data_IF_106188571905
#
_entry.id   IF_106188571905
#
_cell.length_a   1.000
_cell.length_b   1.000
_cell.length_c   1.000
_cell.angle_alpha   90.00
_cell.angle_beta   90.00
_cell.angle_gamma   90.00
#
_symmetry.space_group_name_H-M   'P 1'
#
loop_
_entity.id
_entity.type
_entity.pdbx_description
1 polymer ?
#
# COMPACT_ATOMS: atom_id res chain seq x y z
N UNK A 1 -13.97 85.69 50.21
CA UNK A 1 -15.68 85.15 49.66
C UNK A 1 -15.18 84.95 48.23
N UNK A 2 -14.55 83.64 47.50
CA UNK A 2 -14.66 83.34 46.31
C UNK A 2 -15.46 81.89 45.97
N UNK A 3 -16.47 82.16 45.15
CA UNK A 3 -17.36 81.25 44.46
C UNK A 3 -16.27 80.21 43.63
N UNK A 4 -16.45 79.35 43.24
CA UNK A 4 -15.96 78.12 42.27
C UNK A 4 -17.05 77.86 41.86
N UNK A 5 -16.48 78.19 40.13
CA UNK A 5 -17.92 78.08 39.14
C UNK A 5 -17.14 76.22 38.90
N UNK A 6 -17.83 74.96 39.24
CA UNK A 6 -17.79 74.11 38.18
C UNK A 6 -18.29 74.07 37.17
N UNK A 7 -17.49 73.47 36.52
CA UNK A 7 -18.09 73.12 35.20
C UNK A 7 -18.37 71.42 34.46
N UNK A 8 -18.99 71.45 34.18
CA UNK A 8 -19.19 70.48 33.96
C UNK A 8 -19.18 70.44 32.27
N UNK A 9 -18.51 69.26 32.04
CA UNK A 9 -18.34 68.77 30.77
C UNK A 9 -19.23 67.53 30.45
N UNK A 10 -19.99 67.23 29.42
CA UNK A 10 -20.96 66.51 28.95
C UNK A 10 -20.04 65.72 27.92
N UNK A 11 -19.90 64.36 28.50
CA UNK A 11 -18.91 63.56 27.30
C UNK A 11 -20.28 62.94 26.63
N UNK A 12 -20.32 63.53 25.51
CA UNK A 12 -21.07 62.37 24.52
C UNK A 12 -20.65 61.56 23.96
N UNK A 13 -20.81 60.24 24.74
CA UNK A 13 -20.54 58.38 23.72
C UNK A 13 -21.58 58.87 22.83
N UNK A 14 -20.92 59.18 21.61
CA UNK A 14 -21.34 58.52 20.00
C UNK A 14 -21.33 56.85 19.99
N UNK A 15 -21.87 55.88 20.53
CA UNK A 15 -22.37 54.56 20.44
C UNK A 15 -22.50 54.42 18.20
N UNK A 16 -21.25 54.21 18.27
CA UNK A 16 -21.35 53.66 16.57
C UNK A 16 -21.78 52.34 16.95
N UNK A 17 -23.18 51.78 16.67
CA UNK A 17 -23.85 50.75 16.05
C UNK A 17 -23.27 50.30 14.64
N UNK A 18 -22.71 49.73 14.83
CA UNK A 18 -21.81 49.09 13.10
C UNK A 18 -22.77 47.69 13.21
N UNK A 19 -24.01 47.85 12.06
CA UNK A 19 -24.57 46.93 11.59
C UNK A 19 -24.05 46.25 10.32
N UNK A 20 -22.98 44.93 11.11
CA UNK A 20 -22.72 44.08 10.32
C UNK A 20 -24.19 43.34 10.04
N UNK A 21 -24.28 42.91 8.86
CA UNK A 21 -25.26 42.22 8.30
C UNK A 21 -24.85 41.41 8.39
N UNK A 22 -26.03 40.30 8.90
CA UNK A 22 -25.80 38.76 9.50
C UNK A 22 -25.04 37.87 8.25
N UNK A 23 -24.35 37.30 8.05
CA UNK A 23 -24.11 36.84 7.52
C UNK A 23 -24.89 35.96 6.60
N UNK A 24 -25.83 36.01 5.62
CA UNK A 24 -26.90 35.02 5.34
C UNK A 24 -25.91 33.54 5.29
N UNK A 25 -26.42 32.79 6.54
CA UNK A 25 -26.11 31.10 6.47
C UNK A 25 -26.32 30.62 5.56
N UNK A 26 -26.17 30.72 4.15
CA UNK A 26 -26.34 29.56 3.48
C UNK A 26 -26.78 28.43 3.46
N UNK A 27 -28.45 27.61 3.68
CA UNK A 27 -28.96 26.81 4.04
C UNK A 27 -28.79 25.12 3.20
N UNK A 28 -27.64 24.57 3.14
CA UNK A 28 -27.75 23.63 2.28
C UNK A 28 -28.41 22.42 2.34
N UNK A 29 -28.65 21.80 1.43
CA UNK A 29 -29.08 20.85 1.25
C UNK A 29 -28.76 19.76 1.94
N UNK A 30 -29.88 18.34 3.00
CA UNK A 30 -29.30 17.51 3.50
C UNK A 30 -29.27 16.55 1.96
N UNK A 31 -28.10 15.81 2.16
CA UNK A 31 -28.07 15.21 1.54
C UNK A 31 -27.60 13.32 1.93
N UNK A 32 -28.10 12.47 0.87
CA UNK A 32 -27.43 11.39 1.29
C UNK A 32 -26.50 11.37 0.37
N UNK A 33 -25.41 10.12 0.40
CA UNK A 33 -24.45 9.48 -0.73
C UNK A 33 -25.06 8.63 -1.24
N UNK A 34 -25.32 8.61 -2.38
CA UNK A 34 -26.23 7.74 -3.41
C UNK A 34 -25.36 6.56 -3.80
N UNK A 35 -24.63 6.80 -4.22
CA UNK A 35 -23.69 5.77 -4.52
C UNK A 35 -22.23 5.82 -4.74
N UNK A 36 -21.21 5.35 -4.79
CA UNK A 36 -19.52 5.27 -4.69
C UNK A 36 -18.72 4.70 -5.45
N UNK A 37 -18.04 4.87 -6.31
CA UNK A 37 -17.58 3.65 -7.23
C UNK A 37 -15.98 4.16 -7.69
N UNK A 38 -15.56 3.08 -8.23
CA UNK A 38 -13.59 3.52 -8.05
C UNK A 38 -13.88 3.01 -9.91
N UNK A 39 -13.11 3.34 -10.82
CA UNK A 39 -13.22 3.05 -12.51
C UNK A 39 -14.30 2.00 -12.34
N UNK A 40 -15.52 2.54 -12.20
CA UNK A 40 -16.57 1.53 -12.59
C UNK A 40 -17.48 0.63 -11.65
N UNK A 41 -15.95 0.31 -10.67
CA UNK A 41 -16.51 -0.81 -9.94
C UNK A 41 -17.36 0.03 -8.63
N UNK A 42 -18.37 -0.73 -8.35
CA UNK A 42 -18.96 -0.50 -7.05
C UNK A 42 -18.18 -0.43 -5.85
N UNK A 43 -18.23 1.12 -4.78
CA UNK A 43 -17.49 0.73 -3.50
C UNK A 43 -18.64 0.26 -2.41
N UNK A 44 -18.19 -0.45 -1.62
CA UNK A 44 -19.69 -0.64 -0.94
C UNK A 44 -18.55 -0.89 0.94
N UNK A 45 -19.23 -0.04 1.27
CA UNK A 45 -18.85 0.21 3.14
C UNK A 45 -18.33 -1.47 3.85
N UNK A 46 -17.17 -1.68 4.57
CA UNK A 46 -16.77 -2.87 4.60
C UNK A 46 -16.12 -3.94 3.66
N UNK A 47 -16.48 -3.73 2.18
CA UNK A 47 -15.77 -4.33 1.54
C UNK A 47 -14.64 -4.23 0.55
N UNK A 48 -13.52 -4.20 0.12
CA UNK A 48 -12.40 -4.22 -0.53
C UNK A 48 -12.57 -4.07 -1.83
N UNK A 49 -12.72 -2.93 -2.18
CA UNK A 49 -12.34 -3.38 -3.78
C UNK A 49 -10.21 -3.43 -4.79
N UNK A 50 -10.76 -5.02 -4.98
CA UNK A 50 -9.14 -5.31 -5.35
C UNK A 50 -8.28 -5.25 -6.83
N UNK A 51 -7.38 -5.36 -7.15
CA UNK A 51 -6.76 -5.43 -8.15
C UNK A 51 -7.05 -4.25 -8.80
N UNK A 52 -7.16 -2.64 -8.57
CA UNK A 52 -7.40 -1.75 -9.33
C UNK A 52 -5.87 -1.30 -9.95
N UNK A 53 -6.23 -0.55 -11.12
CA UNK A 53 -4.64 -0.11 -11.63
C UNK A 53 -3.67 0.99 -10.83
N UNK A 54 -2.55 1.05 -11.26
CA UNK A 54 -2.11 2.29 -10.31
C UNK A 54 -2.41 3.34 -10.86
N UNK A 55 -2.65 3.97 -11.99
CA UNK A 55 -3.01 5.12 -13.00
C UNK A 55 -4.18 5.25 -13.61
N UNK A 56 -4.67 6.03 -13.78
CA UNK A 56 -5.76 6.60 -14.44
C UNK A 56 -7.34 6.12 -13.46
N UNK A 57 -6.68 6.29 -11.65
CA UNK A 57 -7.82 6.23 -10.84
C UNK A 57 -8.91 7.45 -10.36
N UNK A 58 -9.85 6.78 -11.40
CA UNK A 58 -11.22 8.02 -10.83
C UNK A 58 -12.31 7.11 -9.89
N UNK A 59 -12.43 7.82 -8.84
CA UNK A 59 -13.44 7.97 -7.90
C UNK A 59 -14.50 8.72 -7.81
N UNK A 60 -15.40 8.36 -7.55
CA UNK A 60 -16.99 8.32 -8.18
C UNK A 60 -17.81 8.64 -7.00
N UNK A 61 -18.10 9.40 -6.23
CA UNK A 61 -19.33 10.01 -5.36
C UNK A 61 -20.76 10.28 -5.62
N UNK A 62 -21.64 9.96 -6.10
CA UNK A 62 -23.03 10.47 -6.37
C UNK A 62 -23.70 10.56 -5.05
N UNK A 63 -24.78 12.02 -4.83
CA UNK A 63 -25.30 12.58 -4.02
C UNK A 63 -26.83 12.58 -4.57
N UNK A 64 -27.62 12.61 -3.20
CA UNK A 64 -29.41 12.62 -3.74
C UNK A 64 -29.37 13.87 -4.41
N UNK A 65 -28.51 15.09 -4.19
CA UNK A 65 -28.91 16.81 -4.44
C UNK A 65 -27.63 17.15 -4.74
N UNK A 66 -27.76 18.47 -5.80
CA UNK A 66 -26.74 18.51 -6.22
C UNK A 66 -25.97 19.35 -5.43
N UNK A 67 -24.59 19.44 -5.85
CA UNK A 67 -22.93 19.80 -5.04
C UNK A 67 -23.20 21.32 -5.22
N UNK A 68 -22.46 22.32 -4.03
CA UNK A 68 -22.43 23.93 -4.71
C UNK A 68 -20.62 23.22 -4.45
N UNK A 69 -19.77 23.28 -5.05
CA UNK A 69 -18.25 23.58 -5.39
C UNK A 69 -17.84 24.80 -4.71
N UNK A 70 -18.38 25.86 -4.62
CA UNK A 70 -17.73 27.50 -4.12
C UNK A 70 -17.93 27.25 -2.93
N UNK A 71 -18.21 26.02 -2.14
CA UNK A 71 -18.51 25.38 -0.95
C UNK A 71 -17.84 24.28 -0.59
N UNK A 72 -17.20 23.55 -1.28
CA UNK A 72 -16.31 22.42 -1.37
C UNK A 72 -15.50 22.75 -0.49
N UNK A 73 -14.92 22.25 0.70
CA UNK A 73 -13.12 21.99 1.00
C UNK A 73 -12.83 20.73 1.46
N UNK A 74 -11.68 20.59 1.18
CA UNK A 74 -10.88 19.41 1.10
C UNK A 74 -11.19 18.43 2.82
N UNK A 75 -11.56 18.98 3.21
CA UNK A 75 -11.66 18.55 4.92
C UNK A 75 -12.92 17.55 5.02
N UNK A 76 -13.88 17.25 4.00
CA UNK A 76 -14.67 16.43 3.89
C UNK A 76 -14.44 15.61 3.33
N UNK A 77 -13.18 14.84 2.85
CA UNK A 77 -12.55 13.52 2.08
C UNK A 77 -11.31 13.32 2.55
N UNK A 78 -11.33 12.07 3.12
CA UNK A 78 -9.93 11.65 3.50
C UNK A 78 -9.19 10.66 2.70
N UNK A 79 -8.20 10.18 1.98
CA UNK A 79 -7.62 10.00 1.19
C UNK A 79 -5.94 9.35 2.08
N UNK A 80 -5.89 8.14 2.18
CA UNK A 80 -4.80 6.92 2.54
C UNK A 80 -3.78 7.29 1.51
N UNK A 81 -3.97 7.60 0.03
CA UNK A 81 -2.97 7.82 -0.72
C UNK A 81 -2.39 9.26 -1.37
N UNK A 82 -2.42 10.29 -0.32
CA UNK A 82 -2.26 11.72 -0.80
C UNK A 82 -3.45 12.84 -1.05
N UNK A 83 -2.80 13.44 -2.11
CA UNK A 83 -3.50 14.58 -2.45
C UNK A 83 -4.81 13.98 -3.73
N UNK A 84 -5.74 14.31 -3.85
CA UNK A 84 -7.11 14.45 -5.00
C UNK A 84 -7.55 15.76 -5.27
N UNK A 85 -7.04 15.52 -6.48
CA UNK A 85 -8.19 16.44 -7.42
C UNK A 85 -9.15 16.61 -7.49
N UNK A 86 -10.30 16.99 -7.69
CA UNK A 86 -11.79 17.43 -7.34
C UNK A 86 -12.47 17.85 -8.56
N UNK A 87 -13.16 17.48 -8.57
CA UNK A 87 -13.71 17.92 -10.11
C UNK A 87 -15.63 17.32 -10.22
N UNK A 88 -16.39 18.00 -11.27
CA UNK A 88 -18.01 17.84 -11.06
C UNK A 88 -18.15 16.33 -12.02
N UNK A 89 -18.83 15.39 -11.70
CA UNK A 89 -19.70 15.08 -13.12
C UNK A 89 -20.48 16.24 -13.79
N UNK A 90 -21.29 15.95 -14.54
CA UNK A 90 -22.07 16.41 -15.53
C UNK A 90 -23.33 16.93 -15.30
N UNK A 91 -23.48 16.29 -13.87
CA UNK A 91 -25.08 16.01 -13.24
C UNK A 91 -25.03 16.89 -12.40
N UNK A 92 -23.98 17.94 -11.82
CA UNK A 92 -23.49 18.56 -10.69
C UNK A 92 -23.69 17.56 -9.35
N UNK A 93 -23.99 16.35 -9.33
CA UNK A 93 -23.93 15.35 -8.31
C UNK A 93 -23.16 14.15 -7.92
N UNK A 94 -22.11 14.57 -8.80
CA UNK A 94 -21.32 13.66 -8.73
C UNK A 94 -20.11 14.09 -8.43
N UNK A 95 -19.04 14.20 -7.84
CA UNK A 95 -17.88 14.44 -7.49
C UNK A 95 -16.80 13.25 -7.94
N UNK A 96 -15.98 13.90 -8.96
CA UNK A 96 -14.93 13.37 -9.13
C UNK A 96 -13.78 13.53 -8.76
N UNK A 97 -13.11 12.50 -8.10
CA UNK A 97 -11.97 12.62 -7.27
C UNK A 97 -10.49 11.54 -8.31
N UNK A 98 -9.57 12.40 -8.05
CA UNK A 98 -8.47 12.01 -8.77
C UNK A 98 -7.26 11.80 -8.03
N UNK A 99 -6.65 10.85 -7.72
CA UNK A 99 -5.17 10.65 -7.03
C UNK A 99 -4.62 12.06 -7.72
N UNK A 100 -3.82 13.12 -7.12
CA UNK A 100 -2.20 13.86 -7.71
C UNK A 100 -1.12 13.29 -8.62
N UNK A 101 -0.98 12.15 -7.24
CA UNK A 101 0.14 11.22 -7.49
C UNK A 101 -0.54 9.88 -7.95
N UNK A 102 0.40 9.25 -8.43
CA UNK A 102 0.45 7.47 -8.92
C UNK A 102 0.44 7.03 -7.88
N UNK A 103 -0.53 5.94 -7.57
CA UNK A 103 -0.48 4.97 -6.53
C UNK A 103 0.29 3.83 -6.47
N UNK A 104 0.70 3.50 -5.71
CA UNK A 104 1.87 2.61 -5.66
C UNK A 104 1.17 1.09 -5.50
N UNK A 105 2.07 -0.26 -6.26
CA UNK A 105 1.68 -1.46 -6.57
C UNK A 105 1.27 -2.20 -5.37
N UNK A 106 0.59 -3.10 -5.63
CA UNK A 106 0.34 -4.24 -4.39
C UNK A 106 0.08 -3.19 -2.86
N UNK A 107 -0.63 -2.22 -3.16
CA UNK A 107 -0.88 -1.44 -1.82
C UNK A 107 -2.60 -0.80 -1.69
N UNK A 108 -2.88 -1.01 -0.10
CA UNK A 108 -4.03 -1.02 0.38
C UNK A 108 -4.78 0.58 0.31
N UNK A 109 -5.66 1.19 0.00
CA UNK A 109 -5.63 2.09 0.65
C UNK A 109 -7.20 2.40 1.38
N UNK A 110 -7.27 3.60 1.58
CA UNK A 110 -8.51 3.79 2.43
C UNK A 110 -9.00 5.36 1.98
N UNK A 111 -10.38 5.61 2.13
CA UNK A 111 -11.14 6.45 1.51
C UNK A 111 -12.49 6.77 2.60
N UNK A 112 -12.44 7.63 2.90
CA UNK A 112 -13.43 8.31 4.31
C UNK A 112 -14.32 9.46 3.46
N UNK A 113 -15.53 10.01 3.80
CA UNK A 113 -16.38 10.65 3.55
C UNK A 113 -16.93 11.43 4.34
N UNK A 114 -16.58 12.58 5.33
CA UNK A 114 -17.22 12.92 6.75
C UNK A 114 -18.96 13.34 6.44
N UNK A 115 -19.60 13.11 7.12
CA UNK A 115 -21.11 13.35 7.41
C UNK A 115 -20.61 15.37 7.72
N UNK A 116 -20.93 16.07 7.05
CA UNK A 116 -20.53 17.34 7.19
C UNK A 116 -20.81 18.13 5.66
N UNK A 117 -21.19 19.69 6.35
CA UNK A 117 -21.06 20.67 5.04
C UNK A 117 -20.11 21.08 4.03
N UNK A 118 -18.83 19.98 4.39
CA UNK A 118 -17.64 20.96 3.87
C UNK A 118 -17.88 20.18 2.38
N UNK A 119 -18.40 19.21 2.22
CA UNK A 119 -18.95 18.92 0.73
C UNK A 119 -19.51 19.33 -0.33
N UNK A 120 -20.10 20.81 -0.09
CA UNK A 120 -20.66 21.69 -0.83
C UNK A 120 -22.12 21.08 -0.65
N UNK A 121 -22.59 20.15 0.42
CA UNK A 121 -23.81 19.38 0.85
C UNK A 121 -24.15 18.81 2.25
N UNK A 122 -25.28 19.05 2.65
CA UNK A 122 -25.54 18.67 4.22
C UNK A 122 -25.11 17.38 3.98
N UNK A 123 -24.38 16.63 3.82
CA UNK A 123 -24.63 15.28 4.17
C UNK A 123 -24.55 14.63 5.86
N UNK A 124 -25.69 13.46 5.22
CA UNK A 124 -26.25 13.10 7.11
C UNK A 124 -25.42 11.81 7.33
N UNK A 125 -24.85 11.35 6.69
CA UNK A 125 -23.87 9.99 7.17
C UNK A 125 -21.98 10.05 6.37
N UNK A 126 -21.61 9.51 7.39
CA UNK A 126 -20.34 9.38 7.03
C UNK A 126 -20.22 7.94 6.17
N UNK A 127 -19.42 7.38 5.10
CA UNK A 127 -18.74 6.43 4.85
C UNK A 127 -16.94 6.31 4.97
N UNK A 128 -16.99 5.38 4.72
CA UNK A 128 -15.40 4.77 4.63
C UNK A 128 -15.22 3.39 3.59
N UNK A 129 -14.35 3.42 2.55
CA UNK A 129 -14.07 2.90 1.68
C UNK A 129 -12.91 1.62 1.39
N UNK A 130 -12.82 0.97 1.14
CA UNK A 130 -10.96 0.31 1.28
C UNK A 130 -10.58 -0.53 -0.49
N UNK A 131 -9.43 0.24 -1.02
CA UNK A 131 -9.33 -0.90 -2.12
C UNK A 131 -8.05 -0.92 -2.48
N UNK A 132 -7.39 -2.16 -2.99
CA UNK A 132 -5.94 -2.15 -3.23
C UNK A 132 -5.47 -2.18 -4.74
N UNK A 133 -4.84 -1.82 -5.01
CA UNK A 133 -3.98 -1.87 -6.46
C UNK A 133 -3.05 -3.09 -6.68
N UNK A 134 -3.27 -3.53 -8.06
CA UNK A 134 -2.75 -4.53 -8.91
C UNK A 134 -1.12 -4.60 -8.55
N UNK A 135 -0.59 -6.12 -8.59
CA UNK A 135 0.45 -6.11 -8.47
C UNK A 135 1.68 -5.20 -9.66
N UNK A 136 2.87 -5.11 -9.13
CA UNK A 136 3.74 -4.44 -10.29
C UNK A 136 4.24 -5.37 -11.30
N UNK A 137 4.19 -5.01 -12.36
CA UNK A 137 3.94 -6.07 -13.77
C UNK A 137 5.64 -6.72 -14.21
N UNK A 138 6.47 -5.67 -13.63
CA UNK A 138 7.50 -5.25 -14.34
C UNK A 138 8.40 -6.32 -13.74
N UNK A 139 8.99 -7.12 -14.63
CA UNK A 139 10.11 -8.12 -14.03
C UNK A 139 10.85 -7.74 -13.09
N UNK A 140 10.77 -8.76 -12.53
CA UNK A 140 11.61 -8.32 -10.86
C UNK A 140 13.47 -9.06 -11.22
N UNK A 141 13.43 -9.52 -12.02
CA UNK A 141 14.75 -10.25 -12.64
C UNK A 141 14.85 -10.18 -14.23
N UNK A 142 16.21 -9.60 -14.85
CA UNK A 142 16.58 -10.34 -16.19
C UNK A 142 15.86 -11.66 -16.01
N UNK A 143 15.37 -11.56 -17.80
CA UNK A 143 14.91 -12.78 -18.42
C UNK A 143 15.75 -14.02 -18.89
N UNK A 144 15.93 -14.47 -18.32
CA UNK A 144 16.80 -15.54 -18.93
C UNK A 144 16.72 -16.85 -19.64
N UNK A 145 17.22 -17.61 -20.50
CA UNK A 145 16.44 -18.90 -21.29
C UNK A 145 16.03 -19.89 -20.52
N UNK A 146 14.96 -20.86 -20.79
CA UNK A 146 15.12 -21.66 -19.77
C UNK A 146 16.07 -22.71 -19.12
N UNK A 147 17.38 -22.95 -19.85
CA UNK A 147 18.14 -23.94 -19.73
C UNK A 147 19.47 -23.02 -18.86
N UNK A 148 19.18 -21.79 -19.28
CA UNK A 148 19.92 -20.70 -18.41
C UNK A 148 19.47 -20.84 -16.89
N UNK A 149 18.10 -21.10 -16.83
CA UNK A 149 17.04 -20.99 -15.54
C UNK A 149 17.28 -22.41 -14.86
N UNK A 150 17.12 -23.25 -15.52
CA UNK A 150 17.56 -24.69 -14.98
C UNK A 150 18.99 -25.15 -14.49
N UNK A 151 20.04 -24.24 -15.25
CA UNK A 151 21.24 -24.45 -14.89
C UNK A 151 21.19 -23.77 -13.59
N UNK A 152 20.61 -22.54 -13.40
CA UNK A 152 20.95 -21.59 -12.45
C UNK A 152 20.42 -22.40 -10.81
N UNK A 153 19.08 -23.07 -11.45
CA UNK A 153 18.59 -23.96 -9.99
C UNK A 153 19.44 -25.52 -9.64
N UNK A 154 19.71 -25.69 -11.10
CA UNK A 154 20.66 -27.40 -10.08
C UNK A 154 21.68 -26.29 -9.88
N UNK A 155 22.53 -25.24 -9.82
CA UNK A 155 23.32 -24.55 -9.40
C UNK A 155 23.28 -24.70 -7.75
N UNK A 156 22.25 -23.48 -7.51
CA UNK A 156 21.73 -23.41 -6.38
C UNK A 156 21.65 -24.60 -5.40
N UNK A 157 20.68 -25.56 -5.97
CA UNK A 157 20.51 -26.86 -5.36
C UNK A 157 21.92 -27.70 -5.01
N UNK A 158 22.81 -27.50 -5.58
CA UNK A 158 23.74 -28.43 -5.43
C UNK A 158 24.86 -27.58 -4.21
N UNK A 159 24.59 -26.73 -3.86
CA UNK A 159 24.89 -25.87 -2.89
C UNK A 159 24.75 -26.16 -1.81
N UNK A 160 23.31 -26.93 -1.42
CA UNK A 160 22.53 -27.35 -0.55
C UNK A 160 23.99 -28.62 -0.01
N UNK A 161 24.09 -29.47 -1.19
CA UNK A 161 24.44 -30.92 -0.56
C UNK A 161 26.06 -30.84 -0.33
N UNK A 162 27.04 -29.42 -1.45
CA UNK A 162 28.13 -29.41 -1.65
C UNK A 162 29.13 -28.49 -0.44
N UNK A 163 28.41 -27.11 -0.41
CA UNK A 163 28.58 -26.33 0.35
C UNK A 163 28.32 -26.15 1.91
N UNK A 164 27.06 -26.62 2.26
CA UNK A 164 26.37 -26.64 3.79
C UNK A 164 26.28 -28.13 4.17
N UNK A 165 27.20 -28.95 3.00
CA UNK A 165 27.45 -30.28 4.16
C UNK A 165 27.88 -30.28 5.36
N UNK A 166 27.73 -30.88 6.34
CA UNK A 166 28.35 -31.52 7.80
C UNK A 166 30.11 -31.30 7.13
N UNK A 167 30.79 -30.22 8.32
CA UNK A 167 32.29 -30.42 7.83
C UNK A 167 33.20 -31.10 7.57
N UNK A 168 32.87 -31.99 9.05
CA UNK A 168 33.71 -33.32 9.41
C UNK A 168 33.43 -34.44 8.63
N UNK A 169 31.96 -34.87 8.52
CA UNK A 169 31.44 -36.01 7.67
C UNK A 169 30.96 -35.99 6.19
N UNK A 170 31.35 -34.88 5.57
CA UNK A 170 30.80 -34.56 4.11
C UNK A 170 28.82 -35.14 4.22
N UNK A 171 28.20 -35.40 5.00
CA UNK A 171 26.91 -35.87 4.82
C UNK A 171 26.46 -34.74 4.81
N UNK A 172 25.05 -34.91 4.38
CA UNK A 172 24.38 -33.36 3.98
C UNK A 172 23.26 -33.69 5.63
N UNK A 173 23.42 -32.26 5.89
CA UNK A 173 22.72 -31.41 6.85
C UNK A 173 21.05 -31.68 7.03
N UNK A 174 20.56 -31.85 7.55
CA UNK A 174 18.92 -31.82 7.86
C UNK A 174 18.22 -30.75 6.88
N UNK A 175 18.63 -29.59 7.44
CA UNK A 175 18.50 -28.03 7.10
C UNK A 175 19.62 -27.12 7.41
N UNK A 176 19.54 -26.04 6.90
CA UNK A 176 20.71 -24.86 6.73
C UNK A 176 20.99 -24.44 8.45
N UNK A 177 19.59 -24.51 9.31
CA UNK A 177 19.76 -24.40 10.89
C UNK A 177 19.65 -25.35 11.71
N UNK A 178 20.35 -26.57 11.28
CA UNK A 178 20.28 -27.97 11.73
C UNK A 178 21.45 -28.24 12.88
N UNK A 179 22.39 -27.17 12.79
CA UNK A 179 23.68 -27.44 13.16
C UNK A 179 24.51 -28.92 12.89
N UNK A 180 24.87 -29.80 14.09
CA UNK A 180 25.45 -30.93 14.01
C UNK A 180 24.90 -31.99 12.96
N UNK A 181 22.85 -31.93 13.44
CA UNK A 181 22.39 -33.04 12.53
C UNK A 181 22.97 -33.11 10.87
N UNK A 182 22.46 -34.35 10.80
CA UNK A 182 22.66 -34.95 9.77
C UNK A 182 21.24 -35.99 9.21
N UNK A 183 21.19 -36.15 7.98
CA UNK A 183 20.23 -36.95 7.84
C UNK A 183 20.29 -38.61 6.66
N UNK A 184 19.96 -39.29 6.56
CA UNK A 184 20.47 -40.82 6.08
C UNK A 184 19.78 -40.00 4.84
N UNK A 185 18.73 -39.99 4.32
CA UNK A 185 18.15 -39.83 3.25
C UNK A 185 18.18 -38.56 2.31
N UNK A 186 18.62 -37.18 3.42
CA UNK A 186 19.57 -36.34 2.76
C UNK A 186 20.94 -36.88 2.51
N UNK A 187 21.47 -37.39 2.99
CA UNK A 187 22.97 -37.71 2.62
C UNK A 187 22.55 -38.82 1.46
N UNK A 188 21.92 -39.33 1.01
CA UNK A 188 22.32 -40.21 -0.03
C UNK A 188 21.60 -39.65 -1.14
N UNK A 189 20.79 -38.77 -0.94
CA UNK A 189 20.54 -37.49 -1.98
C UNK A 189 21.58 -36.97 -2.58
N UNK A 190 22.71 -36.44 -1.05
CA UNK A 190 23.97 -35.78 -1.29
C UNK A 190 25.05 -36.36 -1.39
N UNK A 191 24.82 -37.63 -1.86
CA UNK A 191 25.96 -38.44 -2.36
C UNK A 191 25.55 -38.73 -4.26
N UNK A 192 24.81 -38.57 -4.17
CA UNK A 192 23.79 -38.81 -5.96
C UNK A 192 24.37 -37.61 -6.32
N UNK A 193 24.20 -36.16 -5.84
CA UNK A 193 24.37 -35.13 -6.45
C UNK A 193 25.95 -34.76 -7.29
N UNK A 194 27.27 -35.59 -6.07
CA UNK A 194 28.33 -35.40 -6.52
C UNK A 194 28.59 -35.67 -8.48
N UNK A 195 28.21 -36.91 -8.71
CA UNK A 195 28.64 -37.23 -10.27
C UNK A 195 27.85 -36.27 -10.67
N UNK A 196 26.71 -35.43 -10.26
CA UNK A 196 26.09 -34.45 -11.07
C UNK A 196 26.85 -33.04 -11.29
N UNK A 197 27.42 -32.59 -10.02
CA UNK A 197 28.50 -32.01 -10.02
C UNK A 197 29.24 -31.33 -11.01
N UNK A 198 29.92 -32.69 -10.98
CA UNK A 198 31.28 -32.84 -11.96
C UNK A 198 30.50 -33.18 -12.97
N UNK A 199 29.47 -33.74 -13.71
CA UNK A 199 28.92 -33.78 -14.92
C UNK A 199 28.70 -32.15 -15.36
N UNK A 200 28.16 -31.24 -14.80
CA UNK A 200 27.66 -30.21 -14.88
C UNK A 200 29.31 -28.66 -14.73
N UNK A 201 30.18 -29.53 -14.11
CA UNK A 201 31.18 -28.85 -14.21
C UNK A 201 31.18 -27.77 -13.01
N UNK A 202 30.01 -27.87 -11.65
CA UNK A 202 30.20 -27.44 -10.67
C UNK A 202 31.54 -27.41 -9.92
N UNK A 203 32.12 -28.93 -9.61
CA UNK A 203 32.85 -29.31 -9.24
C UNK A 203 33.92 -30.12 -9.75
N UNK A 204 35.19 -30.38 -9.71
CA UNK A 204 36.10 -31.46 -10.50
C UNK A 204 36.17 -32.90 -9.90
N UNK A 205 36.20 -33.71 -11.01
CA UNK A 205 36.32 -34.81 -10.68
C UNK A 205 37.27 -35.19 -9.65
N UNK A 206 38.44 -34.62 -8.55
CA UNK A 206 39.32 -34.71 -7.95
C UNK A 206 38.43 -34.72 -6.33
N UNK A 207 37.61 -33.31 -6.50
CA UNK A 207 37.13 -32.62 -5.51
C UNK A 207 36.13 -33.43 -5.21
N UNK A 208 35.11 -34.06 -6.25
CA UNK A 208 33.97 -35.13 -6.24
C UNK A 208 34.57 -36.46 -5.26
N UNK A 209 35.69 -36.89 -6.29
CA UNK A 209 36.39 -38.08 -5.29
C UNK A 209 36.62 -37.78 -3.85
N UNK A 210 37.34 -36.53 -3.56
CA UNK A 210 38.38 -36.62 -2.30
C UNK A 210 36.70 -36.38 -1.08
N UNK A 211 35.15 -35.93 -1.72
CA UNK A 211 34.28 -35.92 -0.89
C UNK A 211 33.73 -37.02 -0.49
N UNK A 212 33.70 -37.92 -1.72
CA UNK A 212 33.35 -39.27 -1.43
C UNK A 212 34.26 -39.70 -0.10
N UNK A 213 35.25 -40.23 -0.37
CA UNK A 213 36.63 -40.61 0.81
C UNK A 213 36.15 -40.24 1.87
N UNK A 214 35.93 -38.53 2.49
CA UNK A 214 35.88 -38.16 3.57
C UNK A 214 34.61 -38.93 4.36
N UNK A 215 33.11 -39.01 3.44
CA UNK A 215 31.56 -39.70 3.74
C UNK A 215 32.32 -40.89 3.91
N UNK A 216 32.86 -42.12 3.35
CA UNK A 216 33.22 -43.51 3.35
C UNK A 216 34.08 -43.63 4.53
N UNK A 217 35.21 -42.80 4.84
CA UNK A 217 35.82 -42.60 5.96
C UNK A 217 35.17 -42.58 7.41
N UNK A 218 34.27 -41.34 6.93
CA UNK A 218 33.50 -41.11 8.53
C UNK A 218 32.64 -42.10 8.93
N UNK A 219 31.89 -43.01 7.68
CA UNK A 219 31.13 -43.67 8.06
C UNK A 219 31.84 -45.08 8.41
N UNK A 220 33.44 -45.57 7.89
CA UNK A 220 33.53 -46.75 8.60
C UNK A 220 34.39 -46.66 9.87
N UNK A 221 34.07 -45.44 10.62
CA UNK A 221 35.09 -45.17 11.87
C UNK A 221 33.50 -44.75 12.99
#
# INVERSE_FOLDING_TARGET
>A
MKRLMMFFAALSVSALFSCTKPEEQKEYQKAMLFSASINGKTLTHGTEVRNLPVEDVVISFTFSHEIDLDQYTSDGISFSGGELEVSYGSDHKTLELRPVSQLQYFKSYKLSVKAAKQLGVDLQSSATYQFSTIYDPSDKFERISDEELLTLVQKQTFKYFWDYAHPVSGLSRERLDSDETVTSGGSGFGVMTIPEGIERGFITREQGAQRMATIVDFLLN
#
